data_IF_327242755629
#
_entry.id   IF_327242755629
#
_cell.length_a   1.000
_cell.length_b   1.000
_cell.length_c   1.000
_cell.angle_alpha   90.00
_cell.angle_beta   90.00
_cell.angle_gamma   90.00
#
_symmetry.space_group_name_H-M   'P 1'
#
loop_
_entity.id
_entity.type
_entity.pdbx_description
1 polymer ?
#
# COMPACT_ATOMS: atom_id res chain seq x y z
N UNK A 1 -18.52 -16.08 -12.61
CA UNK A 1 -18.82 -16.54 -11.96
C UNK A 1 -17.69 -17.90 -11.29
N UNK A 2 -16.87 -18.19 -12.25
CA UNK A 2 -16.11 -19.15 -12.23
C UNK A 2 -14.93 -18.50 -12.03
N UNK A 3 -14.64 -17.84 -12.27
CA UNK A 3 -13.22 -17.23 -11.86
C UNK A 3 -12.86 -16.64 -10.24
N UNK A 4 -14.33 -15.76 -9.97
CA UNK A 4 -14.28 -16.05 -8.33
C UNK A 4 -14.09 -17.54 -7.51
N UNK A 5 -14.59 -18.63 -8.02
CA UNK A 5 -14.56 -19.74 -7.23
C UNK A 5 -12.96 -20.53 -7.45
N UNK A 6 -12.28 -20.11 -8.89
CA UNK A 6 -10.74 -20.74 -8.98
C UNK A 6 -10.06 -19.56 -8.05
N UNK A 7 -10.92 -18.45 -7.41
CA UNK A 7 -9.61 -17.90 -6.84
C UNK A 7 -9.78 -17.94 -5.44
N UNK A 8 -11.21 -18.62 -4.73
CA UNK A 8 -11.25 -19.18 -3.64
C UNK A 8 -10.87 -20.27 -3.93
N UNK A 9 -10.94 -20.93 -4.88
CA UNK A 9 -9.26 -21.81 -4.31
C UNK A 9 -8.33 -22.26 -3.82
N UNK A 10 -7.79 -21.10 -4.96
CA UNK A 10 -6.62 -21.04 -4.89
C UNK A 10 -6.06 -20.38 -3.75
N UNK A 11 -6.68 -19.60 -2.81
CA UNK A 11 -6.47 -18.68 -1.69
C UNK A 11 -6.84 -19.47 -0.28
N UNK A 12 -8.06 -20.87 -0.34
CA UNK A 12 -7.87 -21.43 0.52
C UNK A 12 -6.71 -22.61 0.23
N UNK A 13 -6.23 -23.16 -1.20
CA UNK A 13 -5.27 -24.54 -1.13
C UNK A 13 -3.86 -23.58 -0.40
N UNK A 14 -3.28 -22.29 -0.51
CA UNK A 14 -2.42 -21.07 0.00
C UNK A 14 -2.40 -21.29 1.68
N UNK A 15 -3.70 -20.77 1.72
CA UNK A 15 -3.99 -21.10 3.45
C UNK A 15 -3.53 -22.47 4.33
N UNK A 16 -3.56 -23.30 3.33
CA UNK A 16 -3.42 -24.77 3.92
C UNK A 16 -2.33 -25.15 4.42
N UNK A 17 -1.30 -24.53 2.76
CA UNK A 17 -0.12 -24.57 2.99
C UNK A 17 1.07 -23.89 3.70
N UNK A 18 0.20 -22.50 4.09
CA UNK A 18 1.25 -21.70 4.92
C UNK A 18 0.78 -22.10 6.22
N UNK A 19 -0.35 -22.74 6.82
CA UNK A 19 -0.80 -22.97 7.93
C UNK A 19 0.31 -24.32 8.52
N UNK A 20 0.89 -25.37 7.21
CA UNK A 20 2.12 -26.24 7.44
C UNK A 20 3.35 -25.86 7.70
N UNK A 21 3.64 -24.51 7.94
CA UNK A 21 5.20 -23.80 7.86
C UNK A 21 4.75 -23.73 9.60
N UNK A 22 6.00 -23.97 10.59
CA UNK A 22 5.64 -22.98 11.91
C UNK A 22 6.08 -21.31 12.08
N UNK A 23 5.40 -20.81 12.60
CA UNK A 23 5.31 -19.59 12.51
C UNK A 23 6.89 -18.48 12.63
N UNK A 24 7.74 -19.65 13.23
CA UNK A 24 8.94 -18.84 12.98
C UNK A 24 9.92 -19.15 11.95
N UNK A 25 9.34 -19.88 11.13
CA UNK A 25 9.82 -20.25 9.70
C UNK A 25 9.23 -19.36 8.94
N UNK A 26 8.54 -18.59 8.98
CA UNK A 26 7.71 -18.01 7.94
C UNK A 26 8.32 -16.78 7.91
N UNK A 27 8.82 -16.00 7.01
CA UNK A 27 9.22 -14.63 6.33
C UNK A 27 8.05 -14.05 5.06
N UNK A 28 8.38 -13.19 5.61
CA UNK A 28 6.76 -12.26 4.97
C UNK A 28 7.69 -10.83 4.03
N UNK A 29 7.47 -10.90 2.65
CA UNK A 29 8.15 -9.77 1.99
C UNK A 29 6.76 -9.20 1.55
N UNK A 30 7.27 -7.29 1.30
CA UNK A 30 6.14 -6.97 1.01
C UNK A 30 6.69 -5.64 0.20
N UNK A 31 6.20 -5.49 -1.06
CA UNK A 31 6.80 -3.37 -1.87
C UNK A 31 5.90 -2.64 -1.24
N UNK A 32 6.03 -1.22 -0.49
CA UNK A 32 5.54 -0.34 -0.62
C UNK A 32 6.35 0.60 -1.26
N UNK A 33 4.93 1.44 -2.15
CA UNK A 33 5.88 2.94 -2.73
C UNK A 33 5.64 4.24 -2.07
N UNK A 34 6.61 5.00 -2.19
CA UNK A 34 6.55 6.12 -1.20
C UNK A 34 6.78 7.34 -1.95
N UNK A 35 5.38 8.35 -2.53
CA UNK A 35 5.55 8.80 -3.49
C UNK A 35 5.84 10.32 -2.83
N UNK A 36 6.88 11.24 -3.08
CA UNK A 36 7.32 12.43 -2.55
C UNK A 36 6.54 13.10 -3.35
N UNK A 37 5.12 14.30 -2.69
CA UNK A 37 4.70 15.02 -3.32
C UNK A 37 5.62 16.44 -3.87
N UNK A 38 5.11 16.65 -4.58
CA UNK A 38 5.85 18.29 -5.29
C UNK A 38 5.59 19.73 -4.24
N UNK A 39 5.07 19.47 -3.48
CA UNK A 39 5.16 20.46 -2.43
C UNK A 39 4.90 20.09 -1.10
N UNK A 40 5.65 20.34 0.10
CA UNK A 40 5.52 19.87 1.59
C UNK A 40 4.93 21.31 2.04
N UNK A 41 4.65 22.35 1.59
CA UNK A 41 4.02 23.72 1.56
C UNK A 41 3.05 23.53 2.41
N UNK A 42 2.94 23.36 3.88
CA UNK A 42 1.59 23.69 4.49
C UNK A 42 1.29 25.17 4.00
N UNK A 43 -0.12 24.66 3.19
CA UNK A 43 -0.75 26.41 3.18
C UNK A 43 -1.28 26.65 4.04
N UNK A 44 -0.91 27.82 4.86
CA UNK A 44 -1.47 28.38 5.67
C UNK A 44 -2.74 28.92 5.14
N UNK A 45 -4.35 28.97 5.49
CA UNK A 45 -5.02 29.61 5.61
C UNK A 45 -5.35 30.76 6.69
N UNK A 46 -5.93 31.31 6.48
CA UNK A 46 -6.10 32.59 7.88
C UNK A 46 -7.60 31.47 8.03
N UNK A 47 -7.80 31.93 9.78
CA UNK A 47 -8.58 31.45 10.40
C UNK A 47 -10.32 31.95 10.10
N UNK A 48 -10.87 30.74 9.52
CA UNK A 48 -12.73 31.02 8.54
C UNK A 48 -13.03 30.62 7.28
N UNK A 49 -11.19 30.70 6.70
CA UNK A 49 -11.33 30.45 5.02
C UNK A 49 -11.31 29.36 4.87
N UNK A 50 -11.86 28.43 3.53
CA UNK A 50 -11.62 27.32 3.37
C UNK A 50 -9.83 27.38 2.03
N UNK A 51 -9.94 26.51 2.47
CA UNK A 51 -8.43 26.15 1.73
C UNK A 51 -9.36 25.77 0.09
N UNK A 52 -8.45 26.39 -0.70
CA UNK A 52 -9.20 26.35 -2.04
C UNK A 52 -8.27 26.03 -3.16
N UNK A 53 -6.54 25.70 -2.20
CA UNK A 53 -5.54 25.18 -2.94
C UNK A 53 -5.73 23.44 -3.71
N UNK A 54 -6.84 23.22 -4.27
CA UNK A 54 -6.80 21.93 -5.20
C UNK A 54 -5.57 21.65 -6.23
N UNK A 55 -4.55 21.77 -5.44
CA UNK A 55 -3.65 20.96 -6.42
C UNK A 55 -3.50 19.99 -6.97
N UNK A 56 -2.95 19.91 -8.26
CA UNK A 56 -3.24 18.46 -8.54
C UNK A 56 -1.89 17.58 -8.01
N UNK A 57 -2.16 17.33 -7.17
CA UNK A 57 -0.64 16.58 -6.28
C UNK A 57 0.44 15.84 -7.63
N UNK A 58 1.52 16.51 -8.13
CA UNK A 58 2.13 16.15 -9.09
C UNK A 58 3.23 15.52 -8.36
N UNK A 59 3.76 14.28 -9.02
CA UNK A 59 4.81 13.42 -8.14
C UNK A 59 6.17 13.54 -8.64
N UNK A 60 6.92 14.20 -8.40
CA UNK A 60 8.47 14.62 -8.33
C UNK A 60 9.35 13.32 -8.32
N UNK A 61 8.96 12.29 -7.08
CA UNK A 61 9.72 11.35 -6.79
C UNK A 61 8.62 10.33 -6.92
N UNK A 62 9.00 8.93 -6.56
CA UNK A 62 8.81 7.55 -5.65
C UNK A 62 9.74 6.96 -5.34
N UNK A 63 9.90 6.46 -3.82
CA UNK A 63 10.95 5.56 -3.50
C UNK A 63 9.97 4.17 -3.13
N UNK A 64 11.12 3.34 -3.61
CA UNK A 64 10.27 2.11 -3.61
C UNK A 64 11.13 1.23 -2.03
N UNK A 65 10.41 0.66 -1.25
CA UNK A 65 10.79 0.05 -0.10
C UNK A 65 10.22 -1.37 -0.37
N UNK A 66 11.84 -2.35 -0.17
CA UNK A 66 11.37 -3.55 -0.14
C UNK A 66 11.54 -3.89 1.53
N UNK A 67 10.47 -4.78 2.45
CA UNK A 67 11.04 -4.81 3.32
C UNK A 67 10.74 -6.84 3.55
N UNK A 68 11.51 -7.18 4.59
CA UNK A 68 11.16 -8.14 4.45
C UNK A 68 11.65 -9.14 6.05
N UNK A 69 10.37 -9.67 6.75
CA UNK A 69 10.98 -10.12 8.42
C UNK A 69 10.92 -11.30 8.56
#
# INVERSE_FOLDING_TARGET
>A
MAIKNAIAKNVSSFLDTLASIAVNDRVYIDESGIDQPDDDGYGGCELGEHFHALKSGQRRGRVNMLAGL
#
